data_IF_715016126554
#
_entry.id   IF_715016126554
#
_cell.length_a   1.000
_cell.length_b   1.000
_cell.length_c   1.000
_cell.angle_alpha   90.00
_cell.angle_beta   90.00
_cell.angle_gamma   90.00
#
_symmetry.space_group_name_H-M   'P 1'
#
loop_
_entity.id
_entity.type
_entity.pdbx_description
1 polymer ?
#
# COMPACT_ATOMS: atom_id res chain seq x y z
N UNK A 1 -63.95 10.74 8.97
CA UNK A 1 -65.37 11.93 8.59
C UNK A 1 -64.60 12.96 7.89
N UNK A 2 -64.92 13.64 6.91
CA UNK A 2 -64.48 14.78 5.60
C UNK A 2 -62.79 13.67 4.96
N UNK A 3 -63.49 13.40 3.47
CA UNK A 3 -63.76 14.06 2.54
C UNK A 3 -63.24 15.94 2.12
N UNK A 4 -62.77 15.56 1.12
CA UNK A 4 -63.12 15.03 -0.20
C UNK A 4 -61.67 15.82 -1.06
N UNK A 5 -61.42 15.06 -2.28
CA UNK A 5 -61.00 15.27 -3.25
C UNK A 5 -60.60 16.84 -4.04
N UNK A 6 -59.95 17.23 -5.16
CA UNK A 6 -60.07 17.33 -6.71
C UNK A 6 -59.30 17.17 -7.29
N UNK A 7 -58.85 16.58 -8.36
CA UNK A 7 -58.58 16.46 -10.03
C UNK A 7 -56.77 17.55 -10.75
N UNK A 8 -56.03 17.39 -11.38
CA UNK A 8 -55.78 16.98 -12.75
C UNK A 8 -56.44 18.20 -13.99
N UNK A 9 -55.49 17.90 -14.99
CA UNK A 9 -55.61 17.85 -16.39
C UNK A 9 -55.05 19.39 -16.88
N UNK A 10 -54.63 20.13 -17.79
CA UNK A 10 -54.00 19.39 -19.31
C UNK A 10 -52.96 19.71 -20.02
N UNK A 11 -52.94 19.30 -20.99
CA UNK A 11 -52.54 20.59 -22.30
C UNK A 11 -51.51 19.99 -23.00
N UNK A 12 -51.63 18.97 -24.05
CA UNK A 12 -50.30 18.78 -25.52
C UNK A 12 -51.00 19.66 -26.29
N UNK A 13 -50.33 19.87 -27.30
CA UNK A 13 -49.70 20.44 -28.50
C UNK A 13 -48.57 19.82 -29.10
N UNK A 14 -48.31 19.03 -30.14
CA UNK A 14 -49.23 18.51 -31.96
C UNK A 14 -48.87 20.07 -32.46
N UNK A 15 -47.92 19.76 -33.63
CA UNK A 15 -47.88 19.75 -35.01
C UNK A 15 -46.42 20.04 -35.86
N UNK A 16 -45.92 18.80 -36.42
CA UNK A 16 -46.67 18.91 -38.13
C UNK A 16 -45.96 20.36 -38.99
N UNK A 17 -44.93 19.82 -39.87
CA UNK A 17 -44.59 20.48 -41.22
C UNK A 17 -43.14 19.72 -41.09
N UNK A 18 -42.85 19.09 -42.78
CA UNK A 18 -43.31 18.96 -44.10
C UNK A 18 -42.54 18.12 -45.12
N UNK A 19 -43.20 17.91 -46.25
CA UNK A 19 -42.54 16.77 -46.88
C UNK A 19 -42.41 17.52 -48.27
N UNK A 20 -41.15 17.43 -48.98
CA UNK A 20 -40.61 18.18 -50.24
C UNK A 20 -39.31 17.72 -50.05
N UNK A 21 -39.21 16.54 -51.24
CA UNK A 21 -39.43 15.85 -52.46
C UNK A 21 -38.18 16.81 -53.81
N UNK A 22 -37.47 16.50 -53.96
CA UNK A 22 -36.75 17.17 -55.27
C UNK A 22 -36.01 16.42 -55.59
N UNK A 23 -36.10 15.45 -56.95
CA UNK A 23 -35.39 14.64 -57.81
C UNK A 23 -34.62 15.62 -59.06
N UNK A 24 -33.70 15.66 -59.04
CA UNK A 24 -32.56 16.51 -60.71
C UNK A 24 -31.58 15.14 -60.82
N UNK A 25 -31.93 13.85 -62.11
CA UNK A 25 -30.49 13.54 -62.64
C UNK A 25 -30.07 14.87 -63.47
N UNK A 26 -28.91 14.60 -63.91
CA UNK A 26 -28.30 15.42 -65.20
C UNK A 26 -26.41 15.78 -65.12
N UNK A 27 -25.83 14.78 -65.31
CA UNK A 27 -24.90 15.21 -66.37
C UNK A 27 -23.96 15.89 -65.98
N UNK A 28 -22.17 15.64 -66.39
CA UNK A 28 -21.09 16.05 -65.95
C UNK A 28 -20.34 17.40 -66.40
N UNK A 29 -19.53 17.80 -66.49
CA UNK A 29 -18.33 18.21 -66.75
C UNK A 29 -17.44 19.53 -66.05
N UNK A 30 -16.17 18.96 -66.06
CA UNK A 30 -15.39 20.01 -65.80
C UNK A 30 -15.28 21.12 -64.69
N UNK A 31 -14.51 21.24 -63.07
CA UNK A 31 -13.60 22.08 -62.75
C UNK A 31 -12.55 21.80 -61.96
N UNK A 32 -11.56 21.12 -62.24
CA UNK A 32 -10.68 20.88 -61.80
C UNK A 32 -9.45 22.24 -60.21
N UNK A 33 -10.41 21.96 -59.41
CA UNK A 33 -10.18 22.38 -57.86
C UNK A 33 -9.02 21.84 -57.79
N UNK A 34 -8.03 23.02 -57.44
CA UNK A 34 -6.68 22.45 -57.02
C UNK A 34 -6.89 22.62 -55.57
N UNK A 35 -6.92 21.05 -55.58
CA UNK A 35 -6.72 20.75 -53.65
C UNK A 35 -5.31 21.01 -53.27
N UNK A 36 -5.32 21.94 -52.68
CA UNK A 36 -4.01 22.33 -51.97
C UNK A 36 -3.63 21.12 -51.29
N UNK A 37 -2.06 21.24 -51.54
CA UNK A 37 -1.68 19.34 -51.17
C UNK A 37 -0.85 20.34 -49.87
N UNK A 38 -2.10 19.80 -48.58
CA UNK A 38 -1.31 19.53 -47.19
C UNK A 38 -0.49 18.76 -47.45
N UNK A 39 0.41 19.28 -47.20
CA UNK A 39 2.06 18.41 -46.95
C UNK A 39 1.28 17.87 -45.46
N UNK A 40 1.13 16.25 -45.64
CA UNK A 40 0.91 15.65 -44.69
C UNK A 40 2.28 15.58 -44.02
N UNK A 41 2.88 15.88 -42.70
CA UNK A 41 3.67 16.07 -41.99
C UNK A 41 4.00 14.77 -41.74
N UNK A 42 5.44 14.55 -42.36
CA UNK A 42 5.68 12.59 -42.15
C UNK A 42 5.58 12.23 -41.27
N UNK A 43 4.73 11.04 -40.84
CA UNK A 43 4.89 10.37 -39.70
C UNK A 43 6.11 9.40 -39.34
N UNK A 44 7.32 9.65 -40.02
CA UNK A 44 8.57 9.30 -39.60
C UNK A 44 9.25 10.01 -38.75
N UNK A 45 8.61 10.80 -38.03
CA UNK A 45 9.13 11.45 -36.73
C UNK A 45 8.14 11.31 -35.11
N UNK A 46 7.35 10.50 -35.21
CA UNK A 46 6.46 9.76 -34.33
C UNK A 46 7.79 8.23 -33.98
N UNK A 47 8.53 8.24 -33.12
CA UNK A 47 9.49 7.24 -32.06
C UNK A 47 7.97 6.07 -31.94
N UNK A 48 7.50 5.26 -32.91
CA UNK A 48 6.60 4.61 -32.53
C UNK A 48 7.44 3.72 -32.19
N UNK A 49 6.52 3.14 -30.95
CA UNK A 49 6.91 2.13 -30.23
C UNK A 49 7.00 0.36 -30.62
N UNK A 50 8.28 -0.07 -30.26
CA UNK A 50 8.11 -1.35 -31.60
C UNK A 50 7.07 -2.08 -31.72
N UNK A 51 6.49 -2.50 -32.61
CA UNK A 51 5.29 -3.59 -32.72
C UNK A 51 5.31 -4.31 -31.42
N UNK A 52 6.52 -5.21 -31.93
CA UNK A 52 7.57 -6.43 -30.97
C UNK A 52 8.06 -6.47 -30.35
N UNK A 53 8.15 -6.23 -28.99
CA UNK A 53 8.64 -6.25 -27.64
C UNK A 53 9.90 -7.84 -27.86
N UNK A 54 10.84 -7.52 -27.40
CA UNK A 54 11.20 -8.63 -27.33
C UNK A 54 10.78 -9.16 -25.90
N UNK A 55 10.88 -10.75 -25.52
CA UNK A 55 10.57 -11.55 -24.30
C UNK A 55 11.06 -10.97 -23.16
N UNK A 56 12.06 -10.68 -23.14
CA UNK A 56 13.42 -10.27 -22.03
C UNK A 56 12.63 -8.66 -21.87
N UNK A 57 12.28 -7.89 -22.53
CA UNK A 57 11.60 -6.29 -22.49
C UNK A 57 10.52 -6.75 -21.37
N UNK A 58 9.83 -7.44 -22.19
CA UNK A 58 8.45 -7.97 -21.93
C UNK A 58 8.22 -8.37 -19.97
N UNK A 59 9.41 -9.01 -19.43
CA UNK A 59 9.91 -9.40 -18.14
C UNK A 59 10.41 -8.13 -17.37
N UNK A 60 11.39 -7.52 -18.14
CA UNK A 60 11.36 -6.28 -17.36
C UNK A 60 10.53 -5.27 -17.13
N UNK A 61 9.51 -4.94 -18.17
CA UNK A 61 8.83 -4.01 -18.11
C UNK A 61 7.65 -4.58 -16.64
N UNK A 62 7.13 -5.80 -17.44
CA UNK A 62 6.59 -6.55 -15.90
C UNK A 62 6.85 -6.38 -14.64
N UNK A 63 8.08 -6.85 -14.90
CA UNK A 63 8.76 -6.49 -12.73
C UNK A 63 9.03 -5.10 -12.81
N UNK A 64 9.26 -4.38 -13.16
CA UNK A 64 9.16 -2.59 -12.91
C UNK A 64 7.59 -2.17 -12.61
N UNK A 65 6.59 -2.48 -13.39
CA UNK A 65 5.23 -2.14 -12.95
C UNK A 65 4.89 -3.21 -11.68
N UNK A 66 5.25 -4.48 -11.55
CA UNK A 66 5.47 -4.69 -10.23
C UNK A 66 5.81 -4.15 -9.03
N UNK A 67 7.30 -3.84 -9.51
CA UNK A 67 7.93 -2.94 -8.19
C UNK A 67 7.13 -1.72 -7.98
N UNK A 68 6.33 -0.80 -9.02
CA UNK A 68 5.67 0.45 -9.40
C UNK A 68 4.18 0.02 -8.13
N UNK A 69 3.65 -0.79 -8.43
CA UNK A 69 2.54 -1.44 -8.01
C UNK A 69 2.62 -1.87 -6.47
N UNK A 70 3.52 -2.30 -5.99
CA UNK A 70 3.81 -3.13 -5.08
C UNK A 70 3.85 -2.53 -3.39
N UNK A 71 4.20 -1.14 -3.93
CA UNK A 71 4.05 -0.03 -2.49
C UNK A 71 3.19 0.52 -1.86
N UNK A 72 2.01 0.94 -2.72
CA UNK A 72 0.79 1.53 -2.98
C UNK A 72 -0.46 0.45 -2.16
N UNK A 73 -1.46 0.90 -1.40
CA UNK A 73 -1.96 0.36 -0.79
C UNK A 73 -3.27 0.41 -1.42
N UNK A 74 -4.32 -0.97 -1.54
CA UNK A 74 -5.18 -1.04 -2.65
C UNK A 74 -6.16 0.35 -2.59
N UNK A 75 -6.63 0.70 -3.64
CA UNK A 75 -7.48 1.69 -3.69
C UNK A 75 -9.17 0.62 -3.04
N UNK A 76 -10.38 1.86 -3.10
CA UNK A 76 -11.50 0.92 -2.86
C UNK A 76 -12.16 0.40 -4.25
N UNK A 77 -11.74 1.46 -5.44
CA UNK A 77 -11.95 0.67 -6.73
C UNK A 77 -10.77 -0.36 -7.12
N UNK A 78 -9.52 -0.46 -6.89
CA UNK A 78 -9.71 -1.82 -7.60
C UNK A 78 -9.97 -2.73 -6.52
N UNK A 79 -10.27 -2.99 -5.46
CA UNK A 79 -11.05 -3.78 -4.98
C UNK A 79 -12.35 -4.25 -5.40
N UNK A 80 -13.46 -3.23 -6.12
CA UNK A 80 -14.50 -3.61 -6.22
C UNK A 80 -13.82 -4.33 -8.13
N UNK A 81 -12.98 -3.70 -8.60
CA UNK A 81 -12.44 -4.76 -9.83
C UNK A 81 -12.53 -5.67 -9.62
N UNK A 82 -11.41 -6.22 -8.44
CA UNK A 82 -10.98 -7.71 -7.92
C UNK A 82 -12.23 -8.57 -7.77
N UNK A 83 -13.70 -7.82 -6.88
CA UNK A 83 -14.89 -8.35 -6.51
C UNK A 83 -15.03 -8.80 -7.86
N UNK A 84 -15.79 -7.80 -8.49
CA UNK A 84 -16.16 -7.91 -9.87
C UNK A 84 -15.59 -9.24 -10.64
N UNK A 85 -14.41 -8.89 -11.38
CA UNK A 85 -13.61 -9.83 -11.65
C UNK A 85 -13.91 -11.61 -11.17
N UNK A 86 -13.78 -11.75 -9.85
CA UNK A 86 -14.29 -12.80 -9.03
C UNK A 86 -15.73 -13.17 -9.35
N UNK A 87 -16.16 -12.54 -9.42
CA UNK A 87 -18.02 -12.62 -9.43
C UNK A 87 -18.47 -13.15 -10.66
N UNK A 88 -17.60 -12.28 -12.04
CA UNK A 88 -17.93 -12.71 -13.05
C UNK A 88 -17.24 -14.10 -13.64
N UNK A 89 -16.13 -14.67 -13.45
CA UNK A 89 -15.40 -15.54 -13.13
C UNK A 89 -16.26 -16.98 -12.71
N UNK A 90 -16.97 -16.45 -11.62
CA UNK A 90 -17.75 -17.44 -10.98
C UNK A 90 -19.18 -17.55 -11.71
N UNK A 91 -20.23 -17.06 -12.04
CA UNK A 91 -20.95 -16.93 -13.02
C UNK A 91 -19.99 -17.39 -14.37
N UNK A 92 -19.73 -17.20 -14.73
CA UNK A 92 -18.82 -18.11 -16.06
C UNK A 92 -18.78 -19.61 -16.01
N UNK A 93 -18.28 -19.89 -14.55
CA UNK A 93 -17.88 -21.25 -14.56
C UNK A 93 -19.62 -22.32 -13.88
N UNK A 94 -20.50 -21.31 -13.49
CA UNK A 94 -21.72 -21.55 -13.25
C UNK A 94 -22.30 -22.33 -14.33
N UNK A 95 -22.12 -21.74 -15.32
CA UNK A 95 -22.72 -22.15 -16.58
C UNK A 95 -22.50 -23.67 -17.26
N UNK A 96 -23.14 -24.10 -17.60
CA UNK A 96 -22.57 -25.33 -18.45
C UNK A 96 -21.68 -25.30 -19.45
N UNK A 97 -20.47 -25.41 -19.37
CA UNK A 97 -19.73 -25.43 -20.07
C UNK A 97 -19.56 -26.92 -20.59
N UNK A 98 -19.17 -26.93 -22.19
CA UNK A 98 -19.61 -28.37 -22.31
C UNK A 98 -17.62 -28.48 -22.81
N UNK A 99 -16.97 -28.41 -21.65
CA UNK A 99 -15.61 -28.97 -21.73
C UNK A 99 -14.97 -29.14 -20.00
N UNK A 100 -13.81 -29.78 -20.07
CA UNK A 100 -13.23 -30.57 -18.77
C UNK A 100 -12.94 -28.98 -17.87
N UNK A 101 -13.45 -29.42 -16.94
CA UNK A 101 -13.17 -28.48 -15.61
C UNK A 101 -11.56 -27.89 -15.49
N UNK A 102 -11.72 -26.46 -15.58
CA UNK A 102 -9.83 -25.55 -15.55
C UNK A 102 -9.65 -26.16 -13.96
N UNK A 103 -8.44 -27.14 -13.82
CA UNK A 103 -7.74 -26.80 -12.62
C UNK A 103 -7.27 -26.22 -11.83
N UNK A 104 -7.36 -24.36 -13.05
CA UNK A 104 -7.26 -23.42 -11.98
C UNK A 104 -8.08 -23.18 -10.74
N UNK A 105 -7.95 -22.50 -9.46
CA UNK A 105 -8.61 -22.01 -8.77
C UNK A 105 -9.16 -20.68 -9.65
N UNK A 106 -10.49 -19.75 -9.35
CA UNK A 106 -11.20 -19.01 -9.18
C UNK A 106 -10.06 -17.97 -9.06
N UNK A 107 -9.79 -17.40 -7.54
CA UNK A 107 -9.09 -16.51 -6.94
C UNK A 107 -7.47 -16.71 -7.36
N UNK A 108 -6.90 -18.04 -8.67
CA UNK A 108 -5.59 -17.79 -8.77
C UNK A 108 -5.75 -17.53 -10.27
N UNK A 109 -6.74 -17.67 -11.26
CA UNK A 109 -7.11 -16.67 -12.14
C UNK A 109 -7.35 -15.19 -12.27
N UNK A 110 -7.89 -14.55 -11.01
CA UNK A 110 -8.47 -13.45 -10.91
C UNK A 110 -7.00 -12.79 -10.68
N UNK A 111 -6.00 -13.46 -9.61
CA UNK A 111 -4.86 -13.13 -8.95
C UNK A 111 -4.04 -13.06 -10.34
N UNK A 112 -3.70 -14.06 -11.50
CA UNK A 112 -3.10 -13.93 -12.91
C UNK A 112 -3.56 -12.51 -13.71
N UNK A 113 -4.86 -12.71 -13.82
CA UNK A 113 -5.29 -11.61 -14.24
C UNK A 113 -5.00 -10.24 -14.10
N UNK A 114 -5.37 -9.86 -13.30
CA UNK A 114 -4.78 -8.30 -12.26
C UNK A 114 -3.69 -8.19 -11.96
N UNK A 115 -2.85 -9.66 -12.01
CA UNK A 115 -1.33 -9.51 -11.05
C UNK A 115 -0.95 -9.42 -9.59
N UNK A 116 -2.49 -9.44 -8.55
CA UNK A 116 -2.20 -9.59 -7.23
C UNK A 116 -1.74 -11.04 -7.00
N UNK A 117 -1.45 -11.07 -5.75
CA UNK A 117 -1.14 -12.69 -4.72
C UNK A 117 -2.65 -12.81 -4.80
N UNK A 118 -2.45 -14.33 -4.75
CA UNK A 118 -3.84 -15.24 -4.12
C UNK A 118 -4.13 -14.76 -3.09
N UNK A 119 -3.48 -14.62 -1.78
CA UNK A 119 -3.53 -14.10 -0.60
C UNK A 119 -4.78 -13.34 -0.69
N UNK A 120 -4.13 -11.77 -1.74
CA UNK A 120 -4.82 -10.29 -1.35
C UNK A 120 -6.08 -10.93 -1.97
N UNK A 121 -6.22 -11.07 -3.27
CA UNK A 121 -7.56 -11.48 -3.79
C UNK A 121 -8.73 -12.30 -2.56
N UNK A 122 -8.11 -13.42 -2.12
CA UNK A 122 -8.85 -14.28 -0.91
C UNK A 122 -8.91 -13.21 0.71
N UNK A 123 -8.06 -12.42 0.80
CA UNK A 123 -8.42 -11.65 1.94
C UNK A 123 -9.78 -10.12 1.24
N UNK A 124 -9.41 -10.19 0.44
CA UNK A 124 -10.57 -9.20 -0.16
C UNK A 124 -11.71 -9.59 -0.36
N UNK A 125 -12.26 -11.13 -1.02
CA UNK A 125 -13.26 -11.70 -1.24
C UNK A 125 -13.58 -12.28 -0.07
N UNK A 126 -13.13 -12.31 1.14
CA UNK A 126 -13.57 -12.76 2.30
C UNK A 126 -14.33 -11.63 2.94
N UNK A 127 -13.77 -10.13 3.11
CA UNK A 127 -14.13 -9.51 3.78
C UNK A 127 -15.55 -8.66 2.99
N UNK A 128 -15.29 -8.94 1.35
CA UNK A 128 -16.96 -8.71 0.85
C UNK A 128 -17.96 -9.22 0.89
N UNK A 129 -17.70 -11.19 1.67
CA UNK A 129 -18.38 -12.04 2.09
C UNK A 129 -19.13 -11.51 3.14
N UNK A 130 -18.31 -11.29 4.16
CA UNK A 130 -18.21 -10.58 5.82
C UNK A 130 -19.45 -9.32 5.78
N UNK A 131 -19.08 -8.41 4.86
CA UNK A 131 -19.95 -7.23 4.53
C UNK A 131 -21.36 -7.62 4.25
N UNK A 132 -21.15 -8.69 3.26
CA UNK A 132 -22.87 -9.39 2.66
C UNK A 132 -23.09 -10.16 3.94
N UNK A 133 -22.80 -10.51 5.04
CA UNK A 133 -23.31 -11.33 5.84
C UNK A 133 -23.72 -10.43 7.04
N UNK A 134 -23.22 -9.31 7.17
CA UNK A 134 -23.60 -7.88 8.19
C UNK A 134 -24.87 -7.31 7.30
N UNK A 135 -25.28 -6.87 6.15
CA UNK A 135 -26.07 -6.55 5.72
C UNK A 135 -27.40 -7.76 4.79
N UNK A 136 -27.39 -8.88 5.81
CA UNK A 136 -28.25 -9.36 5.46
C UNK A 136 -28.35 -10.62 4.64
N UNK A 137 -27.02 -10.64 3.91
CA UNK A 137 -26.89 -11.35 2.32
C UNK A 137 -27.17 -10.72 1.43
N UNK A 138 -27.24 -9.90 1.28
CA UNK A 138 -27.22 -8.68 0.35
C UNK A 138 -26.12 -8.04 -0.27
N UNK A 139 -25.63 -7.22 -1.56
CA UNK A 139 -24.67 -6.53 -1.66
C UNK A 139 -24.40 -5.81 -0.83
N UNK A 140 -23.08 -5.06 -0.27
CA UNK A 140 -23.23 -3.34 0.10
C UNK A 140 -23.86 -3.29 -0.48
N UNK A 141 -24.05 -1.40 0.22
CA UNK A 141 -24.32 -0.24 -0.55
C UNK A 141 -22.68 0.56 -0.79
N UNK A 142 -21.95 0.19 0.36
CA UNK A 142 -20.94 1.00 0.19
C UNK A 142 -19.39 -0.04 0.78
N UNK A 143 -18.33 -0.08 -0.27
CA UNK A 143 -17.19 -1.09 -0.22
C UNK A 143 -16.19 -0.38 0.40
N UNK A 144 -16.31 0.22 1.66
CA UNK A 144 -14.51 0.93 2.28
C UNK A 144 -13.82 0.45 2.33
N UNK A 145 -12.65 0.08 1.94
CA UNK A 145 -11.68 -0.45 2.47
C UNK A 145 -10.29 0.84 2.88
N UNK A 146 -10.10 0.73 4.36
CA UNK A 146 -9.24 1.68 5.10
C UNK A 146 -8.39 0.98 4.84
N UNK A 147 -7.01 1.61 4.65
CA UNK A 147 -5.61 1.33 4.79
C UNK A 147 -5.11 1.44 6.53
N UNK A 148 -5.24 0.22 6.93
CA UNK A 148 -4.58 0.21 8.17
C UNK A 148 -3.22 0.35 8.71
N UNK A 149 -2.78 0.35 7.50
CA UNK A 149 -1.08 0.65 7.65
C UNK A 149 -1.01 1.62 8.43
N UNK A 150 0.03 1.35 9.71
CA UNK A 150 0.49 2.77 10.28
C UNK A 150 -1.02 2.54 11.63
N UNK A 151 -2.31 1.88 11.33
CA UNK A 151 -2.84 2.17 12.76
C UNK A 151 -3.05 1.36 13.54
N UNK A 152 -1.45 0.05 13.58
CA UNK A 152 -1.41 -0.42 14.79
C UNK A 152 0.01 0.01 14.86
N UNK A 153 0.45 0.70 14.47
CA UNK A 153 1.65 1.56 15.41
C UNK A 153 1.33 1.73 16.82
N UNK A 154 2.23 0.62 17.49
CA UNK A 154 2.25 0.92 19.21
C UNK A 154 2.12 1.85 19.50
N UNK A 155 1.94 2.45 20.84
CA UNK A 155 2.36 3.56 21.77
C UNK A 155 3.50 3.87 21.66
N UNK A 156 3.83 5.01 21.90
CA UNK A 156 5.27 5.17 22.36
C UNK A 156 6.12 5.01 24.09
N UNK A 157 6.63 4.31 24.49
CA UNK A 157 6.61 3.90 25.92
C UNK A 157 6.94 5.48 26.28
N UNK A 158 7.41 6.71 25.76
CA UNK A 158 7.26 7.97 26.00
C UNK A 158 6.42 8.45 25.69
N UNK A 159 5.56 9.22 26.16
CA UNK A 159 4.47 9.92 26.02
C UNK A 159 5.01 11.49 25.52
N UNK A 160 4.77 11.76 24.06
CA UNK A 160 5.29 13.57 22.96
C UNK A 160 4.35 14.02 23.90
N UNK A 161 3.59 14.15 24.88
CA UNK A 161 2.97 15.14 25.63
C UNK A 161 4.12 16.54 25.99
N UNK A 162 3.33 17.98 26.06
CA UNK A 162 3.65 18.81 26.84
C UNK A 162 3.89 19.03 27.80
N UNK A 163 3.07 18.04 28.12
CA UNK A 163 3.37 18.12 30.08
C UNK A 163 5.16 17.45 30.24
N UNK A 164 5.05 16.46 30.02
CA UNK A 164 6.41 14.86 29.52
C UNK A 164 7.19 16.16 29.04
N UNK A 165 7.19 17.01 27.88
CA UNK A 165 8.67 17.65 27.72
C UNK A 165 8.99 18.66 28.77
N UNK A 166 7.77 19.34 28.88
CA UNK A 166 8.58 20.52 30.21
C UNK A 166 9.10 19.98 31.43
N UNK A 167 8.67 19.03 31.65
CA UNK A 167 9.42 18.34 32.71
C UNK A 167 10.27 17.87 32.60
N UNK A 168 10.63 16.93 31.43
CA UNK A 168 12.16 16.87 31.08
C UNK A 168 13.55 17.96 30.95
N UNK A 169 11.97 19.36 30.09
CA UNK A 169 12.57 20.35 30.10
C UNK A 169 13.67 21.31 31.35
N UNK A 170 12.72 21.19 32.43
CA UNK A 170 12.95 21.15 33.77
C UNK A 170 14.29 20.76 34.69
N UNK A 171 14.27 19.40 33.98
CA UNK A 171 15.11 18.89 34.92
C UNK A 171 16.21 19.05 34.15
N UNK A 172 16.87 18.77 33.01
CA UNK A 172 17.63 19.65 32.06
C UNK A 172 18.27 20.85 32.63
N UNK A 173 17.66 22.25 32.44
CA UNK A 173 17.76 23.51 33.07
C UNK A 173 18.40 23.30 34.26
N UNK A 174 17.20 22.61 35.33
CA UNK A 174 18.03 22.72 36.73
C UNK A 174 19.61 22.02 36.83
N UNK A 175 20.13 21.32 36.17
CA UNK A 175 21.36 20.34 35.66
C UNK A 175 22.41 21.26 35.29
N UNK A 176 21.98 21.77 34.10
CA UNK A 176 22.68 22.88 33.52
C UNK A 176 22.88 24.12 34.56
N UNK A 177 22.50 24.70 35.52
CA UNK A 177 22.26 25.58 36.24
C UNK A 177 23.16 25.00 37.15
N UNK A 178 23.52 24.24 37.26
CA UNK A 178 24.74 23.68 38.31
C UNK A 178 26.14 23.00 37.43
N UNK A 179 26.12 23.35 36.21
CA UNK A 179 26.98 22.87 35.75
C UNK A 179 27.24 21.43 35.27
N UNK A 180 26.37 20.52 35.05
CA UNK A 180 26.60 19.50 34.71
C UNK A 180 25.98 18.87 33.75
N UNK A 181 26.63 17.86 33.24
CA UNK A 181 25.89 17.34 31.61
C UNK A 181 25.28 16.27 32.28
N UNK A 182 24.02 16.23 31.41
CA UNK A 182 22.59 15.32 31.58
C UNK A 182 23.11 14.06 30.51
N UNK A 183 23.25 12.89 31.83
CA UNK A 183 23.44 11.72 31.10
C UNK A 183 21.94 10.97 30.67
N UNK A 184 21.98 10.12 29.54
CA UNK A 184 20.66 9.25 29.55
C UNK A 184 20.10 8.64 30.41
N UNK A 185 21.17 7.99 31.23
CA UNK A 185 20.72 7.15 32.46
C UNK A 185 19.45 8.14 33.76
N UNK A 186 20.32 9.32 33.85
CA UNK A 186 19.84 9.91 34.83
C UNK A 186 18.36 10.11 34.30
N UNK A 187 18.43 10.70 33.17
CA UNK A 187 16.89 10.75 32.75
C UNK A 187 15.80 9.54 32.72
N UNK A 188 16.51 8.50 32.75
CA UNK A 188 15.49 7.24 31.99
C UNK A 188 15.35 7.19 33.52
N UNK A 189 16.19 7.39 34.75
CA UNK A 189 15.51 7.29 36.38
C UNK A 189 14.66 8.31 36.57
N UNK A 190 15.23 9.35 36.28
CA UNK A 190 13.99 10.44 36.76
C UNK A 190 12.52 10.41 36.40
N UNK A 191 12.63 9.55 34.98
CA UNK A 191 11.34 9.40 33.93
C UNK A 191 10.48 8.15 34.87
N UNK A 192 10.97 7.46 35.32
CA UNK A 192 10.26 6.64 35.81
C UNK A 192 9.95 7.07 37.52
N UNK A 193 10.95 7.49 37.99
CA UNK A 193 10.12 8.31 39.31
C UNK A 193 9.10 9.35 39.24
N UNK A 194 8.94 9.84 38.20
CA UNK A 194 7.82 10.82 38.07
C UNK A 194 6.86 9.82 37.06
N UNK A 195 6.86 8.49 37.50
CA UNK A 195 6.14 7.63 36.53
C UNK A 195 5.73 7.56 35.40
N UNK A 196 6.35 8.50 34.23
CA UNK A 196 5.98 8.18 33.02
C UNK A 196 6.79 7.10 32.60
N UNK A 197 7.72 6.22 32.64
CA UNK A 197 8.81 5.04 32.35
C UNK A 197 8.39 4.13 33.33
N UNK A 198 7.30 2.72 32.96
CA UNK A 198 7.24 2.04 33.89
C UNK A 198 8.15 0.77 33.40
N UNK A 199 9.03 0.91 34.12
CA UNK A 199 9.98 0.08 34.02
C UNK A 199 9.94 -1.15 35.24
N UNK A 200 9.69 -2.94 34.20
CA UNK A 200 9.26 -4.11 35.28
C UNK A 200 10.69 -4.22 35.94
N UNK A 201 10.47 -4.32 37.50
CA UNK A 201 11.08 -4.84 38.61
C UNK A 201 11.36 -5.94 38.68
N UNK A 202 12.54 -6.99 38.88
CA UNK A 202 12.13 -8.18 39.47
C UNK A 202 11.86 -8.84 40.98
N UNK A 203 10.83 -9.47 40.94
CA UNK A 203 10.04 -9.77 41.74
C UNK A 203 11.07 -10.06 43.30
N UNK A 204 12.11 -11.28 42.16
CA UNK A 204 12.61 -11.62 43.86
C UNK A 204 14.05 -10.54 44.36
N UNK A 205 14.49 -10.08 43.54
CA UNK A 205 15.86 -9.23 43.71
C UNK A 205 15.66 -7.64 43.75
N UNK A 206 14.38 -6.96 43.32
CA UNK A 206 14.05 -5.71 43.19
C UNK A 206 14.96 -4.66 42.65
N UNK A 207 15.90 -5.88 41.98
CA UNK A 207 16.40 -4.33 40.66
C UNK A 207 15.50 -4.39 39.39
N UNK A 208 15.91 -3.98 38.46
CA UNK A 208 15.82 -3.60 37.52
C UNK A 208 15.94 -4.56 36.30
N UNK A 209 14.96 -5.19 35.89
CA UNK A 209 14.84 -6.47 34.52
C UNK A 209 16.04 -5.43 33.81
N UNK A 210 17.47 -6.33 33.66
CA UNK A 210 18.17 -6.06 32.55
C UNK A 210 17.69 -5.59 31.28
N UNK A 211 16.41 -6.31 30.56
CA UNK A 211 16.18 -6.00 29.18
C UNK A 211 14.82 -4.88 29.31
N UNK A 212 14.03 -4.74 30.11
CA UNK A 212 13.34 -4.13 30.36
C UNK A 212 14.08 -2.31 30.56
N UNK A 213 15.24 -2.84 31.71
CA UNK A 213 15.77 -1.09 31.44
C UNK A 213 16.15 -0.75 30.07
N UNK A 214 17.58 -1.80 29.60
CA UNK A 214 18.14 -1.23 27.91
C UNK A 214 16.50 -0.30 27.36
N UNK A 215 15.53 -1.33 27.12
CA UNK A 215 14.85 -0.84 26.04
C UNK A 215 13.95 0.33 26.83
N UNK A 216 13.99 1.11 27.71
CA UNK A 216 13.61 2.18 28.51
C UNK A 216 14.66 3.23 28.20
N UNK A 217 16.31 2.59 28.17
CA UNK A 217 17.31 3.21 28.35
C UNK A 217 17.45 4.07 26.22
N UNK A 218 17.19 2.93 25.89
CA UNK A 218 17.42 3.08 24.23
C UNK A 218 16.25 4.32 24.07
N UNK A 219 15.18 4.05 24.46
CA UNK A 219 13.44 5.07 24.11
C UNK A 219 14.23 6.44 24.60
N UNK A 220 14.78 6.38 25.92
CA UNK A 220 15.23 7.50 26.60
C UNK A 220 16.11 8.23 25.75
N UNK A 221 17.04 8.01 24.70
CA UNK A 221 18.36 8.05 24.38
C UNK A 221 17.42 8.49 23.20
N UNK A 222 16.92 7.74 22.18
CA UNK A 222 16.12 8.37 21.17
C UNK A 222 15.15 9.73 21.18
N UNK A 223 14.67 9.86 22.22
CA UNK A 223 13.57 10.74 22.94
C UNK A 223 14.44 12.14 23.16
N UNK A 224 15.62 11.91 23.69
CA UNK A 224 16.85 12.82 24.04
C UNK A 224 17.36 13.60 22.81
N UNK A 225 17.57 12.54 21.53
CA UNK A 225 18.49 13.06 20.02
C UNK A 225 16.77 13.74 19.37
N UNK A 226 15.76 12.89 19.95
CA UNK A 226 14.85 13.59 19.09
C UNK A 226 14.46 15.13 19.42
N UNK A 227 14.28 15.21 20.51
CA UNK A 227 13.98 16.73 21.33
C UNK A 227 15.13 17.75 21.54
N UNK A 228 16.45 17.22 21.17
CA UNK A 228 18.02 17.68 21.31
C UNK A 228 17.80 18.62 22.78
N UNK A 229 16.80 18.73 23.53
CA UNK A 229 16.78 19.53 24.92
C UNK A 229 16.59 21.18 24.15
N UNK A 230 15.65 21.15 22.67
CA UNK A 230 15.08 21.87 22.33
C UNK A 230 16.10 23.41 22.44
N UNK A 231 17.81 22.97 22.15
CA UNK A 231 18.40 24.06 21.51
C UNK A 231 18.74 25.11 22.40
N UNK A 232 19.15 25.87 22.94
CA UNK A 232 19.19 26.47 23.62
C UNK A 232 19.58 28.23 23.17
N UNK A 233 17.93 28.22 23.33
CA UNK A 233 17.39 30.12 23.23
C UNK A 233 17.62 30.89 22.11
N UNK A 234 18.02 30.90 20.95
CA UNK A 234 18.02 31.55 19.93
C UNK A 234 19.51 31.41 19.33
N UNK A 235 20.19 30.93 18.26
CA UNK A 235 21.06 31.31 17.38
C UNK A 235 22.77 30.49 18.08
N UNK A 236 22.97 29.42 17.45
CA UNK A 236 23.95 29.42 16.75
C UNK A 236 23.73 28.70 15.14
N UNK A 237 24.14 29.38 14.51
CA UNK A 237 24.27 28.75 12.88
C UNK A 237 24.84 27.46 12.23
N UNK A 238 24.43 26.69 11.59
CA UNK A 238 24.93 26.15 10.36
C UNK A 238 24.16 26.38 9.37
N UNK A 239 24.49 27.32 8.89
CA UNK A 239 24.52 27.55 7.24
C UNK A 239 25.83 26.51 6.95
N UNK A 240 25.08 25.29 6.19
CA UNK A 240 26.18 24.50 5.67
C UNK A 240 25.92 24.64 3.68
N UNK A 241 26.49 25.87 3.52
CA UNK A 241 26.91 26.11 2.28
C UNK A 241 28.05 26.03 2.21
N UNK A 242 28.48 24.88 1.20
CA UNK A 242 29.77 24.92 0.27
C UNK A 242 31.30 24.58 0.85
N UNK A 243 31.45 22.86 0.76
CA UNK A 243 32.93 22.91 1.04
C UNK A 243 32.70 21.78 -0.53
N UNK A 244 33.53 22.39 -1.49
CA UNK A 244 33.89 21.81 -2.84
C UNK A 244 35.05 20.72 -1.61
N UNK A 245 35.08 18.92 -2.38
CA UNK A 245 35.71 18.14 -2.29
C UNK A 245 35.41 17.39 -3.33
N UNK A 246 35.83 17.83 -4.46
CA UNK A 246 36.78 16.76 -5.58
C UNK A 246 37.65 15.84 -4.32
N UNK A 247 37.70 14.67 -4.76
CA UNK A 247 38.68 13.37 -3.83
C UNK A 247 38.39 12.31 -4.32
N UNK A 248 38.42 11.52 -5.20
CA UNK A 248 38.78 9.51 -4.88
C UNK A 248 37.49 8.82 -5.10
N UNK A 249 37.48 8.49 -6.59
CA UNK A 249 37.65 7.05 -7.18
C UNK A 249 38.40 6.63 -6.63
N UNK A 250 37.93 5.53 -5.82
CA UNK A 250 38.64 4.32 -5.29
C UNK A 250 37.49 3.21 -5.26
N UNK A 251 38.06 1.86 -5.83
CA UNK A 251 37.62 0.74 -6.67
C UNK A 251 36.97 0.20 -5.16
N UNK A 252 35.42 -0.19 -4.94
CA UNK A 252 34.85 -1.17 -4.53
C UNK A 252 35.18 -2.49 -4.88
N UNK A 253 36.44 -3.64 -4.98
CA UNK A 253 36.57 -4.56 -5.48
C UNK A 253 35.57 -5.30 -4.40
N UNK A 254 34.96 -6.53 -5.27
CA UNK A 254 33.82 -7.46 -5.21
C UNK A 254 35.17 -8.81 -4.43
N UNK A 255 35.45 -8.57 -3.48
CA UNK A 255 35.49 -9.91 -2.35
C UNK A 255 34.69 -10.73 -2.83
N UNK A 256 34.28 -12.39 -3.49
CA UNK A 256 34.04 -12.94 -3.68
C UNK A 256 34.33 -13.90 -2.15
N UNK A 257 32.99 -13.97 -1.44
CA UNK A 257 32.90 -15.20 -0.17
C UNK A 257 31.78 -16.03 -0.56
N UNK A 258 32.87 -16.85 -1.42
CA UNK A 258 32.77 -18.33 -1.45
C UNK A 258 32.23 -19.00 0.14
N UNK A 259 30.30 -19.15 0.15
CA UNK A 259 30.17 -19.69 1.45
C UNK A 259 29.62 -21.50 0.66
N UNK A 260 30.66 -22.14 1.08
CA UNK A 260 30.74 -23.40 1.28
C UNK A 260 29.89 -24.03 1.60
N UNK A 261 28.84 -24.69 0.83
CA UNK A 261 28.95 -26.14 1.05
C UNK A 261 28.80 -27.21 2.54
N UNK A 262 28.03 -27.09 3.19
CA UNK A 262 27.33 -27.71 4.51
C UNK A 262 26.27 -29.18 3.94
N UNK A 263 26.84 -30.23 2.95
CA UNK A 263 26.11 -31.18 3.39
C UNK A 263 25.69 -31.93 4.45
N UNK A 264 24.80 -32.06 4.61
CA UNK A 264 24.24 -32.62 6.04
C UNK A 264 23.64 -33.87 5.44
N UNK A 265 24.11 -35.59 5.22
CA UNK A 265 23.71 -36.43 4.89
C UNK A 265 22.86 -37.06 6.41
N UNK A 266 21.36 -36.73 5.87
CA UNK A 266 20.38 -37.52 7.21
C UNK A 266 19.68 -38.26 6.90
N UNK A 267 20.19 -39.87 5.99
CA UNK A 267 19.08 -40.92 6.02
C UNK A 267 19.81 -42.29 6.48
N UNK A 268 19.47 -42.36 8.11
CA UNK A 268 19.48 -43.65 8.29
C UNK A 268 18.96 -43.35 9.98
N UNK A 269 18.03 -44.10 9.45
CA UNK A 269 17.10 -44.88 10.56
C UNK A 269 15.96 -45.67 10.34
N UNK A 270 15.96 -46.83 9.71
CA UNK A 270 15.22 -48.41 10.27
C UNK A 270 13.49 -48.06 11.15
N UNK A 271 13.21 -49.45 10.69
CA UNK A 271 11.81 -50.03 11.24
C UNK A 271 11.97 -49.49 12.94
N UNK A 272 10.66 -49.41 13.16
CA UNK A 272 10.09 -50.47 13.69
C UNK A 272 8.12 -49.68 13.74
N UNK A 273 7.02 -50.60 13.44
CA UNK A 273 6.43 -51.25 14.30
C UNK A 273 4.64 -50.88 13.81
N UNK A 274 4.35 -52.14 13.35
CA UNK A 274 3.00 -52.53 13.28
C UNK A 274 1.88 -52.65 14.12
N UNK A 275 0.32 -52.42 13.29
CA UNK A 275 -0.40 -52.87 14.19
C UNK A 275 -1.24 -52.12 15.16
N UNK A 276 -2.60 -51.13 14.65
CA UNK A 276 -4.60 -52.03 14.83
C UNK A 276 -5.06 -50.94 14.52
N UNK A 277 -5.76 -51.83 13.30
CA UNK A 277 -7.14 -51.70 13.46
C UNK A 277 -7.90 -52.54 12.51
N UNK A 278 -9.30 -53.58 12.97
CA UNK A 278 -10.26 -53.81 12.27
C UNK A 278 -9.78 -55.49 11.75
N UNK A 279 -11.13 -55.92 11.97
CA UNK A 279 -11.59 -57.21 12.17
C UNK A 279 -10.64 -58.99 12.78
#
# INVERSE_FOLDING_TARGET
>A
MESAKTTAADAAAVAASSKTGDVCDGVATGRRSKRAKTTVGSYSSSRGTPVKMSREDFAKDMGAIKKMRGRKALSTEECLCIVHLYLKLKQRRQQPSRGAPKKTTVQQEVADLLGYSRSTVGSIFSRWNELKRQNGGKPPASFAMENERGKHAKGKRIPESSSVIALVHDFVEGKRAKHQSVTAVQLTEYLEEQGILEIKRDPLTSTYDKAAWNAAHRVTCSYMKKHGFLRAKEGKSRSNEEGDGDDGNDGNDGSDADNGDNGADADDNDARKTHAQAV
#
